data_IF_966453776605
#
_entry.id   IF_966453776605
#
_cell.length_a   1.000
_cell.length_b   1.000
_cell.length_c   1.000
_cell.angle_alpha   90.00
_cell.angle_beta   90.00
_cell.angle_gamma   90.00
#
_symmetry.space_group_name_H-M   'P 1'
#
loop_
_entity.id
_entity.type
_entity.pdbx_description
1 polymer ?
#
# COMPACT_ATOMS: atom_id res chain seq x y z
N UNK A 1 28.44 -20.08 -4.91
CA UNK A 1 26.97 -18.97 -4.26
C UNK A 1 25.55 -18.62 -4.99
N UNK A 2 24.77 -19.28 -3.63
CA UNK A 2 23.47 -19.15 -4.09
C UNK A 2 22.46 -18.22 -4.06
N UNK A 3 22.50 -17.29 -5.52
CA UNK A 3 21.29 -16.53 -5.47
C UNK A 3 20.34 -16.33 -4.72
N UNK A 4 19.59 -15.52 -4.20
CA UNK A 4 18.37 -15.80 -3.68
C UNK A 4 17.34 -15.99 -4.70
N UNK A 5 16.00 -16.44 -4.87
CA UNK A 5 15.30 -16.13 -5.87
C UNK A 5 14.34 -14.70 -5.58
N UNK A 6 14.35 -14.05 -7.11
CA UNK A 6 13.18 -13.30 -6.92
C UNK A 6 11.55 -13.28 -6.61
N UNK A 7 10.98 -12.41 -5.61
CA UNK A 7 9.58 -12.36 -5.54
C UNK A 7 9.14 -11.15 -5.26
N UNK A 8 8.23 -11.37 -6.07
CA UNK A 8 7.24 -10.13 -6.10
C UNK A 8 5.72 -10.31 -5.68
N UNK A 9 5.78 -9.30 -4.70
CA UNK A 9 4.57 -9.09 -3.37
C UNK A 9 3.42 -8.03 -4.13
N UNK A 10 2.15 -8.05 -4.33
CA UNK A 10 1.15 -7.25 -4.42
C UNK A 10 1.65 -6.49 -3.24
N UNK A 11 0.75 -4.83 -3.40
CA UNK A 11 0.80 -4.04 -2.31
C UNK A 11 -0.79 -4.15 -1.56
N UNK A 12 -1.43 -3.54 -2.69
CA UNK A 12 -2.95 -3.37 -2.27
C UNK A 12 -3.89 -4.59 -2.10
N UNK A 13 -3.98 -4.80 -1.11
CA UNK A 13 -5.07 -5.98 -0.33
C UNK A 13 -4.22 -7.13 0.05
N UNK A 14 -2.76 -7.01 0.20
CA UNK A 14 -1.69 -8.19 0.62
C UNK A 14 -1.08 -7.62 1.50
N UNK A 15 -0.52 -6.28 1.31
CA UNK A 15 0.42 -5.82 2.32
C UNK A 15 -0.38 -4.34 2.87
N UNK A 16 -1.30 -3.80 2.17
CA UNK A 16 -1.96 -2.49 2.68
C UNK A 16 -3.45 -2.63 2.86
N UNK A 17 -3.52 -1.99 4.17
CA UNK A 17 -5.30 -2.30 3.84
C UNK A 17 -6.12 -1.23 3.20
N UNK A 18 -6.29 -1.29 1.45
CA UNK A 18 -6.32 0.22 1.11
C UNK A 18 -7.80 0.17 1.18
N UNK A 19 -8.47 -1.00 1.30
CA UNK A 19 -10.21 -1.01 1.48
C UNK A 19 -10.67 -0.26 2.93
N UNK A 20 -10.08 -0.66 3.80
CA UNK A 20 -10.31 -0.10 5.19
C UNK A 20 -10.18 1.55 5.08
N UNK A 21 -8.99 1.68 4.94
CA UNK A 21 -9.43 3.27 4.06
C UNK A 21 -9.77 4.07 3.73
N UNK A 22 -10.13 3.15 2.18
CA UNK A 22 -11.53 3.79 1.51
C UNK A 22 -12.51 4.20 1.94
N UNK A 23 -12.79 3.22 3.19
CA UNK A 23 -14.22 2.85 4.02
C UNK A 23 -13.86 4.00 4.64
N UNK A 24 -12.69 4.69 5.00
CA UNK A 24 -12.86 5.57 6.55
C UNK A 24 -12.94 7.03 5.98
N UNK A 25 -12.35 6.72 4.73
CA UNK A 25 -12.34 8.27 3.82
C UNK A 25 -13.32 8.75 3.51
N UNK A 26 -14.47 7.49 3.14
CA UNK A 26 -15.44 7.64 2.21
C UNK A 26 -16.88 8.28 3.21
N UNK A 27 -16.65 7.64 5.00
CA UNK A 27 -17.53 8.31 5.92
C UNK A 27 -17.02 9.12 6.56
N UNK A 28 -15.87 10.10 6.05
CA UNK A 28 -15.24 11.31 6.77
C UNK A 28 -16.25 12.40 5.51
N UNK A 29 -15.94 11.89 4.22
CA UNK A 29 -16.22 13.42 2.86
C UNK A 29 -17.57 13.37 3.37
N UNK A 30 -18.08 14.65 3.00
CA UNK A 30 -19.37 14.95 2.35
C UNK A 30 -20.35 14.23 1.80
N UNK A 31 -21.45 14.15 1.69
CA UNK A 31 -22.62 13.39 1.18
C UNK A 31 -22.52 14.01 -0.43
N UNK A 32 -22.70 13.37 -1.06
CA UNK A 32 -22.57 13.76 -2.44
C UNK A 32 -21.65 13.96 -3.16
N UNK A 33 -20.22 14.10 -2.46
CA UNK A 33 -19.11 14.57 -3.39
C UNK A 33 -18.82 13.46 -3.98
N UNK A 34 -18.49 12.24 -3.91
CA UNK A 34 -18.13 11.39 -4.76
C UNK A 34 -19.68 10.01 -4.35
N UNK A 35 -19.66 9.57 -5.37
CA UNK A 35 -20.47 8.86 -6.07
C UNK A 35 -20.50 7.39 -5.22
N UNK A 36 -19.41 6.75 -5.48
CA UNK A 36 -18.90 5.64 -5.03
C UNK A 36 -17.91 5.55 -4.11
N UNK A 37 -17.56 4.59 -2.81
CA UNK A 37 -16.03 4.79 -2.32
C UNK A 37 -15.17 4.46 -3.23
N UNK A 38 -15.14 3.77 -4.27
CA UNK A 38 -14.32 3.42 -5.14
C UNK A 38 -13.38 4.62 -6.03
N UNK A 39 -14.28 5.79 -6.02
CA UNK A 39 -13.79 7.41 -6.64
C UNK A 39 -13.10 7.53 -5.89
N UNK A 40 -12.71 7.61 -4.47
CA UNK A 40 -11.34 7.72 -3.35
C UNK A 40 -10.29 7.19 -4.03
N UNK A 41 -10.07 6.48 -4.50
CA UNK A 41 -9.04 5.25 -5.36
C UNK A 41 -8.14 6.27 -6.65
N UNK A 42 -9.24 6.87 -7.22
CA UNK A 42 -8.75 7.86 -8.57
C UNK A 42 -8.65 9.71 -7.81
N UNK A 43 -9.12 9.51 -6.76
CA UNK A 43 -9.39 11.44 -6.36
C UNK A 43 -8.92 11.67 -5.25
N UNK A 44 -8.63 10.91 -4.27
CA UNK A 44 -7.94 11.29 -2.95
C UNK A 44 -6.51 11.27 -2.85
N UNK A 45 -6.63 12.64 -2.05
CA UNK A 45 -4.70 13.02 -2.39
C UNK A 45 -4.48 12.23 -1.09
N UNK A 46 -4.84 11.65 -0.05
CA UNK A 46 -3.94 10.73 0.94
C UNK A 46 -4.50 9.19 0.94
N UNK A 47 -5.62 8.84 0.23
CA UNK A 47 -6.04 7.15 1.15
C UNK A 47 -4.44 6.41 0.01
N UNK A 48 -3.86 6.59 -0.61
CA UNK A 48 -2.73 5.58 -0.36
C UNK A 48 -1.64 6.02 0.46
N UNK A 49 -1.65 7.03 0.89
CA UNK A 49 -0.62 7.45 2.14
C UNK A 49 -1.06 7.44 3.49
N UNK A 50 -2.03 6.74 3.77
CA UNK A 50 -2.93 7.16 5.29
C UNK A 50 -3.09 5.58 5.20
N UNK A 51 -3.07 4.79 4.77
CA UNK A 51 -3.77 3.27 4.87
C UNK A 51 -2.77 2.50 5.87
N UNK A 52 -3.01 1.74 6.19
CA UNK A 52 -2.43 0.82 7.69
C UNK A 52 -2.06 -0.64 6.66
N UNK A 53 -1.21 -1.16 7.43
CA UNK A 53 -0.62 -2.42 6.63
C UNK A 53 -1.81 -3.17 7.63
N UNK A 54 -1.75 -4.59 6.60
CA UNK A 54 -2.47 -5.69 7.36
C UNK A 54 -1.72 -6.40 8.03
N UNK A 55 -2.64 -6.66 9.13
CA UNK A 55 -1.95 -7.44 10.33
C UNK A 55 -0.41 -8.23 9.66
N UNK A 56 0.27 -8.61 10.75
CA UNK A 56 1.68 -9.73 10.70
C UNK A 56 2.06 -9.15 8.93
N UNK A 57 1.35 -8.66 7.91
CA UNK A 57 2.46 -8.47 6.92
C UNK A 57 3.28 -7.92 6.60
N UNK A 58 4.26 -6.85 7.58
CA UNK A 58 5.45 -6.43 7.74
C UNK A 58 6.18 -7.64 7.77
N UNK A 59 5.68 -7.80 9.27
CA UNK A 59 6.50 -9.00 9.71
C UNK A 59 6.71 -10.03 8.88
N UNK A 60 5.61 -10.28 7.76
CA UNK A 60 5.55 -11.55 7.28
C UNK A 60 6.67 -11.37 6.04
N UNK A 61 6.94 -10.36 5.42
CA UNK A 61 7.89 -9.99 4.41
C UNK A 61 8.89 -9.39 5.17
N UNK A 62 9.31 -9.17 6.31
CA UNK A 62 10.54 -9.15 6.82
C UNK A 62 11.19 -10.43 7.13
N UNK A 63 9.83 -11.19 7.14
CA UNK A 63 10.82 -13.28 7.22
C UNK A 63 10.79 -13.70 5.95
N UNK A 64 10.12 -13.16 4.84
CA UNK A 64 10.78 -13.44 3.88
C UNK A 64 11.55 -13.09 3.15
N UNK A 65 11.89 -11.89 3.00
CA UNK A 65 13.54 -11.32 3.05
C UNK A 65 14.57 -12.28 3.63
N UNK A 66 14.88 -13.03 4.36
CA UNK A 66 15.73 -13.81 4.62
C UNK A 66 16.26 -14.94 3.57
N UNK A 67 15.02 -15.19 2.77
CA UNK A 67 15.21 -16.07 2.16
C UNK A 67 14.63 -15.67 0.28
N UNK A 68 14.30 -15.06 0.13
CA UNK A 68 14.11 -13.89 -1.23
C UNK A 68 14.69 -12.46 -1.59
N UNK A 69 14.95 -12.29 -2.56
CA UNK A 69 14.81 -10.96 -3.02
C UNK A 69 13.67 -10.44 -2.87
N UNK A 70 13.13 -9.74 -2.18
CA UNK A 70 11.78 -9.21 -2.07
C UNK A 70 11.74 -7.76 -3.19
N UNK A 71 10.38 -7.91 -4.03
CA UNK A 71 10.21 -6.36 -4.69
C UNK A 71 8.86 -6.66 -4.51
N UNK A 72 8.15 -5.23 -4.54
CA UNK A 72 6.75 -4.96 -5.08
C UNK A 72 6.42 -4.91 -5.94
N UNK A 73 5.58 -5.31 -6.19
CA UNK A 73 4.74 -5.07 -7.44
C UNK A 73 3.26 -4.66 -7.59
N UNK A 74 3.03 -3.13 -7.70
CA UNK A 74 1.70 -2.62 -8.02
C UNK A 74 1.80 -2.18 -8.80
N UNK A 75 0.54 -1.57 -8.85
CA UNK A 75 -0.60 -0.52 -10.10
C UNK A 75 -0.61 0.96 -9.59
N UNK A 76 -0.99 1.56 -10.31
CA UNK A 76 -1.71 2.55 -9.97
C UNK A 76 -2.52 3.09 -10.89
N UNK A 77 -3.70 3.28 -10.33
CA UNK A 77 -5.24 3.85 -11.18
C UNK A 77 -4.40 5.64 -11.45
N UNK A 78 -4.76 5.34 -12.87
CA UNK A 78 -4.43 6.26 -13.52
C UNK A 78 -4.56 7.91 -13.81
N UNK A 79 -5.63 7.97 -13.32
CA UNK A 79 -6.64 9.14 -12.88
C UNK A 79 -5.88 10.03 -11.43
N UNK A 80 -5.34 8.96 -10.81
CA UNK A 80 -4.76 9.90 -9.32
C UNK A 80 -3.19 10.03 -9.25
N UNK A 81 -3.00 10.91 -9.96
CA UNK A 81 -1.45 11.51 -10.51
C UNK A 81 -0.79 11.46 -9.16
N UNK A 82 -1.49 11.19 -7.81
CA UNK A 82 0.44 10.78 -6.80
C UNK A 82 -0.12 9.59 -6.34
N UNK A 83 -0.64 8.59 -6.84
CA UNK A 83 -0.72 7.32 -6.49
C UNK A 83 0.78 6.76 -6.16
N UNK A 84 2.17 6.59 -7.15
CA UNK A 84 2.98 6.11 -7.52
C UNK A 84 3.81 6.29 -6.48
N UNK A 85 3.83 7.56 -6.18
CA UNK A 85 5.00 8.55 -5.08
C UNK A 85 4.15 8.27 -3.87
N UNK A 86 3.12 8.41 -3.58
CA UNK A 86 2.80 8.02 -2.68
C UNK A 86 2.94 6.73 -1.84
N UNK A 87 2.65 5.41 -3.11
CA UNK A 87 2.95 4.08 -2.40
C UNK A 87 4.27 4.16 -2.20
N UNK A 88 5.17 4.75 -3.27
CA UNK A 88 6.79 4.60 -2.67
C UNK A 88 6.93 5.31 -1.00
N UNK A 89 6.46 6.53 -1.21
CA UNK A 89 6.40 7.15 0.48
C UNK A 89 6.24 6.36 1.40
N UNK A 90 4.80 5.24 1.52
CA UNK A 90 4.13 4.62 2.25
C UNK A 90 5.39 3.20 2.70
N UNK A 91 5.74 2.91 1.58
CA UNK A 91 6.68 1.24 1.74
C UNK A 91 7.91 2.21 2.19
N UNK A 92 8.46 3.10 1.87
CA UNK A 92 10.02 3.54 2.66
C UNK A 92 9.37 3.98 4.04
N UNK A 93 8.66 4.67 4.55
CA UNK A 93 8.10 4.73 5.51
C UNK A 93 7.72 3.86 6.47
N UNK A 94 6.87 2.99 6.20
CA UNK A 94 5.96 2.15 6.65
C UNK A 94 6.73 1.02 6.82
N UNK A 95 7.60 -0.17 6.07
CA UNK A 95 8.41 -1.08 5.49
C UNK A 95 9.74 -0.59 6.46
N UNK A 96 10.47 0.07 5.94
CA UNK A 96 11.86 0.38 5.99
C UNK A 96 12.34 0.59 7.24
N UNK A 97 11.28 1.84 7.85
CA UNK A 97 11.29 2.07 9.08
C UNK A 97 11.06 1.09 10.16
N UNK A 98 9.98 0.16 9.99
CA UNK A 98 9.77 -0.71 10.96
C UNK A 98 10.90 -2.35 10.84
N UNK A 99 11.60 -2.38 9.81
CA UNK A 99 12.44 -3.16 9.39
C UNK A 99 13.92 -2.86 10.10
N UNK A 100 14.58 -1.81 9.95
CA UNK A 100 15.65 -1.00 10.26
C UNK A 100 15.50 -0.51 11.85
N UNK A 101 14.59 -0.78 12.66
CA UNK A 101 15.08 -0.46 13.95
C UNK A 101 15.21 -1.36 14.76
#
# INVERSE_FOLDING_TARGET
MNKKKRLFIDLDGVIVDLIAQVEVEFAQIESGTYKEATDLIDFSETVFLDAEPIKDALKSVAELEKYFEVYILSTAPWKNTLAWMQKRIWWKNTFLLCTNA
#
